data_IF_050227670157
#
_entry.id   IF_050227670157
#
_cell.length_a   1.000
_cell.length_b   1.000
_cell.length_c   1.000
_cell.angle_alpha   90.00
_cell.angle_beta   90.00
_cell.angle_gamma   90.00
#
_symmetry.space_group_name_H-M   'P 1'
#
loop_
_entity.id
_entity.type
_entity.pdbx_description
1 polymer ?
#
# COMPACT_ATOMS: atom_id res chain seq x y z
N UNK A 1 15.24 8.01 10.16
CA UNK A 1 14.50 8.39 11.55
C UNK A 1 14.34 9.94 11.97
N UNK A 2 15.60 10.73 11.95
CA UNK A 2 15.20 12.37 12.32
C UNK A 2 14.75 12.75 11.36
N UNK A 3 14.74 12.46 10.31
CA UNK A 3 13.82 13.66 9.10
C UNK A 3 12.20 13.65 9.76
N UNK A 4 11.97 12.10 9.83
CA UNK A 4 10.70 11.72 9.98
C UNK A 4 9.98 12.58 11.45
N UNK A 5 10.70 12.59 12.51
CA UNK A 5 10.34 13.10 13.65
C UNK A 5 10.61 14.58 13.33
N UNK A 6 11.25 15.40 12.95
CA UNK A 6 11.21 16.55 12.42
C UNK A 6 9.76 16.94 11.34
N UNK A 7 9.85 16.46 10.51
CA UNK A 7 8.44 16.81 9.62
C UNK A 7 7.28 16.64 9.88
N UNK A 8 7.17 15.26 11.04
CA UNK A 8 5.76 15.25 12.45
C UNK A 8 5.55 16.51 12.70
N UNK A 9 7.00 17.00 13.43
CA UNK A 9 7.14 17.71 14.87
C UNK A 9 6.99 19.44 13.82
N UNK A 10 7.33 19.75 13.07
CA UNK A 10 6.72 20.74 12.08
C UNK A 10 5.64 20.70 11.42
N UNK A 11 4.61 19.59 10.85
CA UNK A 11 3.67 19.37 10.76
C UNK A 11 2.63 19.81 12.01
N UNK A 12 3.00 20.29 12.94
CA UNK A 12 2.39 20.05 14.15
C UNK A 12 1.82 18.93 15.00
N UNK A 13 2.81 17.58 14.60
CA UNK A 13 2.15 16.68 15.51
C UNK A 13 0.85 15.89 14.88
N UNK A 14 0.33 16.03 13.67
CA UNK A 14 -0.82 15.46 13.65
C UNK A 14 -1.36 14.25 14.27
N UNK A 15 -2.70 14.36 15.12
CA UNK A 15 -2.54 12.49 14.88
C UNK A 15 -2.91 11.12 14.13
N UNK A 16 -3.04 11.79 13.24
CA UNK A 16 -3.30 11.02 11.92
C UNK A 16 -1.72 10.41 11.40
N UNK A 17 -0.98 11.18 11.61
CA UNK A 17 0.47 11.11 11.07
C UNK A 17 1.35 9.97 12.29
N UNK A 18 0.50 9.70 13.60
CA UNK A 18 1.34 9.00 14.55
C UNK A 18 1.65 7.44 13.86
N UNK A 19 0.82 6.81 13.17
CA UNK A 19 1.07 5.83 12.76
C UNK A 19 2.23 5.46 11.74
N UNK A 20 2.44 6.30 10.63
CA UNK A 20 3.40 6.77 9.74
C UNK A 20 4.75 6.67 10.33
N UNK A 21 5.03 7.57 11.03
CA UNK A 21 5.39 7.97 12.37
C UNK A 21 6.68 7.02 12.73
N UNK A 22 5.53 6.23 13.45
CA UNK A 22 6.04 5.09 14.27
C UNK A 22 6.76 3.96 13.48
N UNK A 23 5.89 3.54 12.54
CA UNK A 23 6.77 2.96 11.29
C UNK A 23 7.61 2.81 11.10
N UNK A 24 7.69 4.32 10.85
CA UNK A 24 9.35 5.00 10.39
C UNK A 24 10.43 5.06 11.09
N UNK A 25 9.89 4.89 12.79
CA UNK A 25 10.81 4.95 13.52
C UNK A 25 11.17 3.52 13.50
N UNK A 26 10.42 2.59 14.13
CA UNK A 26 10.51 1.50 14.34
C UNK A 26 11.83 0.42 13.38
N UNK A 27 10.92 1.01 11.84
CA UNK A 27 11.87 0.54 10.69
C UNK A 27 13.06 1.06 10.66
N UNK A 28 13.49 1.81 11.14
CA UNK A 28 14.85 2.75 11.33
C UNK A 28 15.75 2.33 12.35
N UNK A 29 15.05 2.23 13.16
CA UNK A 29 15.68 1.68 14.61
C UNK A 29 16.44 0.00 14.16
N UNK A 30 15.63 -0.64 13.91
CA UNK A 30 15.47 -2.16 13.37
C UNK A 30 16.58 -1.84 12.42
N UNK A 31 16.54 -1.42 11.55
CA UNK A 31 17.88 -1.34 10.38
C UNK A 31 18.96 -1.01 10.96
N UNK A 32 19.32 -0.53 11.95
CA UNK A 32 20.33 0.37 12.46
C UNK A 32 21.01 -0.49 13.45
N UNK A 33 19.81 -1.54 14.16
CA UNK A 33 20.42 -2.65 14.87
C UNK A 33 21.03 -3.66 14.54
N UNK A 34 20.35 -3.53 12.98
CA UNK A 34 20.88 -4.62 12.32
C UNK A 34 22.07 -4.75 11.16
N UNK A 35 22.55 -3.31 10.83
CA UNK A 35 23.87 -2.53 10.70
C UNK A 35 24.92 -2.99 10.93
N UNK A 36 24.35 -2.35 12.62
CA UNK A 36 25.12 -2.60 13.43
C UNK A 36 25.96 -3.67 13.82
N UNK A 37 24.63 -4.56 13.75
CA UNK A 37 25.14 -6.43 14.58
C UNK A 37 26.18 -6.88 12.84
N UNK A 38 25.49 -6.54 11.99
CA UNK A 38 26.14 -7.18 11.07
C UNK A 38 27.52 -6.79 10.50
N UNK A 39 28.01 -5.62 11.16
CA UNK A 39 29.33 -4.78 10.95
C UNK A 39 30.67 -5.59 11.78
N UNK A 40 29.58 -5.72 13.34
CA UNK A 40 30.63 -6.62 14.12
C UNK A 40 30.61 -8.15 13.54
N UNK A 41 29.56 -8.58 13.24
CA UNK A 41 29.64 -9.89 12.71
C UNK A 41 30.67 -10.33 11.56
N UNK A 42 31.15 -9.15 11.12
CA UNK A 42 32.00 -8.49 9.66
C UNK A 42 33.32 -7.47 10.23
N UNK A 43 33.57 -7.62 11.74
CA UNK A 43 34.48 -7.08 11.80
C UNK A 43 36.18 -7.57 11.91
N UNK A 44 36.99 -7.39 11.05
CA UNK A 44 38.24 -7.71 11.22
C UNK A 44 39.27 -8.58 12.15
N UNK A 45 39.00 -7.53 13.52
CA UNK A 45 40.19 -7.96 14.76
C UNK A 45 38.67 -8.40 15.71
N UNK A 46 38.42 -9.66 16.04
CA UNK A 46 37.48 -9.99 16.73
C UNK A 46 37.66 -9.78 18.20
N UNK A 47 38.68 -9.56 18.84
CA UNK A 47 38.88 -8.99 20.16
C UNK A 47 38.01 -7.95 19.85
N UNK A 48 38.45 -6.83 19.24
CA UNK A 48 37.97 -5.26 18.96
C UNK A 48 36.18 -5.08 18.91
N UNK A 49 36.10 -6.65 18.51
CA UNK A 49 34.32 -6.69 17.34
C UNK A 49 34.33 -7.32 18.95
N UNK A 50 34.40 -8.04 19.55
CA UNK A 50 33.56 -8.45 21.27
C UNK A 50 33.55 -7.56 22.20
N UNK A 51 34.55 -6.66 22.03
CA UNK A 51 34.15 -5.31 22.92
C UNK A 51 32.84 -4.30 22.64
N UNK A 52 33.59 -4.30 21.41
CA UNK A 52 32.39 -3.69 20.70
C UNK A 52 30.52 -3.85 20.91
N UNK A 53 30.84 -5.30 20.80
CA UNK A 53 29.26 -5.85 20.83
C UNK A 53 28.70 -5.91 22.03
N UNK A 54 29.51 -6.01 23.48
CA UNK A 54 29.18 -5.36 24.72
C UNK A 54 28.61 -4.04 25.06
N UNK A 55 29.63 -3.15 24.18
CA UNK A 55 29.41 -1.79 24.19
C UNK A 55 27.90 -0.96 23.76
N UNK A 56 27.71 -1.55 22.38
CA UNK A 56 26.81 -0.89 21.20
C UNK A 56 25.39 -1.59 21.36
N UNK A 57 25.67 -3.13 21.44
CA UNK A 57 24.94 -4.32 21.39
C UNK A 57 24.59 -5.20 23.10
N UNK A 58 24.87 -4.19 24.14
CA UNK A 58 24.91 -5.14 25.85
C UNK A 58 23.86 -6.28 25.64
N UNK A 59 23.04 -6.62 25.02
CA UNK A 59 21.79 -7.52 25.42
C UNK A 59 21.45 -7.95 23.96
N UNK A 60 22.38 -7.61 22.72
CA UNK A 60 22.43 -8.24 21.38
C UNK A 60 20.95 -7.72 21.00
N UNK A 61 20.39 -8.13 19.38
CA UNK A 61 19.88 -7.49 18.69
C UNK A 61 18.27 -7.75 19.63
N UNK A 62 17.45 -6.53 20.12
CA UNK A 62 16.14 -7.09 20.36
C UNK A 62 14.60 -5.82 19.43
N UNK A 63 15.21 -5.06 18.15
CA UNK A 63 14.47 -4.32 18.32
C UNK A 63 13.88 -5.60 16.93
N UNK A 64 12.58 -5.32 16.71
CA UNK A 64 11.53 -5.67 16.03
C UNK A 64 11.46 -4.96 14.62
N UNK A 65 10.92 -6.10 13.28
CA UNK A 65 10.70 -5.15 12.48
C UNK A 65 9.24 -4.43 12.62
N UNK A 66 8.16 -3.69 11.99
CA UNK A 66 7.44 -3.13 12.70
C UNK A 66 6.64 -4.30 12.25
N UNK A 67 5.28 -4.10 12.83
CA UNK A 67 4.34 -5.17 13.29
C UNK A 67 3.16 -4.93 11.71
N UNK A 68 2.79 -6.10 11.36
CA UNK A 68 1.96 -6.23 10.16
C UNK A 68 0.45 -5.68 10.35
N UNK A 69 0.12 -4.93 11.47
CA UNK A 69 -1.14 -4.35 12.07
C UNK A 69 -0.84 -2.97 11.96
N UNK A 70 0.56 -2.44 12.91
CA UNK A 70 0.55 -1.09 12.38
C UNK A 70 1.18 -0.87 10.48
N UNK A 71 1.70 -1.88 10.24
CA UNK A 71 1.95 -1.44 8.52
C UNK A 71 0.35 -1.75 8.05
N UNK A 72 -0.55 -2.45 8.17
CA UNK A 72 -2.20 -2.44 7.47
C UNK A 72 -2.62 -1.33 8.28
N UNK A 73 -2.17 -0.36 8.85
CA UNK A 73 -2.63 0.84 9.43
C UNK A 73 -2.16 1.80 8.67
N UNK A 74 -1.33 1.90 7.99
CA UNK A 74 -0.09 2.61 7.07
C UNK A 74 -0.56 2.40 6.09
N UNK A 75 -0.65 1.67 5.65
CA UNK A 75 -1.44 1.17 4.10
C UNK A 75 -2.91 1.46 3.99
N UNK A 76 -3.85 1.50 4.57
CA UNK A 76 -4.69 2.33 4.51
C UNK A 76 -5.26 3.62 4.89
N UNK A 77 -4.05 4.33 5.89
CA UNK A 77 -3.97 6.09 5.29
C UNK A 77 -3.58 6.18 4.12
N UNK A 78 -2.77 5.30 3.50
CA UNK A 78 -2.03 6.07 1.92
C UNK A 78 -3.05 5.34 1.21
N UNK A 79 -3.90 4.41 0.93
CA UNK A 79 -4.57 3.92 0.33
C UNK A 79 -5.87 4.33 -0.08
N UNK A 80 -6.74 4.95 1.49
CA UNK A 80 -7.96 5.34 1.59
C UNK A 80 -8.10 6.34 0.90
N UNK A 81 -7.44 6.90 -0.29
CA UNK A 81 -7.97 8.48 -0.39
C UNK A 81 -7.94 9.33 0.22
N UNK A 82 -7.18 9.04 1.70
CA UNK A 82 -7.04 10.46 2.60
C UNK A 82 -5.80 11.41 1.98
N UNK A 83 -6.01 13.32 2.19
CA UNK A 83 -5.20 14.15 1.60
C UNK A 83 -3.65 13.65 2.45
N UNK A 84 -3.33 12.01 3.22
CA UNK A 84 -2.31 12.23 3.54
C UNK A 84 -0.77 12.17 2.67
N UNK A 85 -1.68 11.28 2.01
CA UNK A 85 -0.66 10.93 0.79
C UNK A 85 -0.11 11.95 -0.26
N UNK A 86 -1.12 12.95 -0.20
CA UNK A 86 -1.30 14.12 -1.26
C UNK A 86 -0.16 15.12 -0.46
N UNK A 87 -0.16 15.20 0.79
CA UNK A 87 0.76 15.78 1.84
C UNK A 87 1.81 15.53 1.68
N UNK A 88 1.99 14.21 1.54
CA UNK A 88 3.28 13.17 1.30
C UNK A 88 3.47 13.67 0.18
N UNK A 89 3.39 13.71 -0.61
CA UNK A 89 3.78 13.89 -2.06
C UNK A 89 3.64 15.08 -2.88
N UNK A 90 3.38 16.22 -2.09
CA UNK A 90 3.00 17.58 -2.50
C UNK A 90 4.29 17.66 -3.56
N UNK A 91 5.15 17.38 -3.38
CA UNK A 91 6.69 18.10 -4.20
C UNK A 91 6.51 17.28 -5.31
N UNK A 92 5.76 16.34 -5.84
CA UNK A 92 6.16 15.38 -6.55
C UNK A 92 4.76 15.70 -8.04
N UNK A 93 5.48 15.72 -8.81
CA UNK A 93 4.89 16.43 -10.41
C UNK A 93 3.86 15.17 -10.54
N UNK A 94 2.55 15.35 -10.91
CA UNK A 94 1.67 13.97 -11.07
C UNK A 94 1.40 14.35 -12.71
N UNK A 95 1.47 13.68 -13.44
CA UNK A 95 0.82 13.85 -14.97
C UNK A 95 -0.39 13.75 -14.77
N UNK A 96 -1.03 14.22 -16.63
CA UNK A 96 -2.51 13.85 -16.42
C UNK A 96 -2.41 12.67 -17.13
N UNK A 97 -4.27 12.73 -16.27
CA UNK A 97 -4.76 11.26 -15.87
C UNK A 97 -4.80 9.96 -16.86
N UNK A 98 -4.68 10.07 -17.74
CA UNK A 98 -4.85 9.90 -19.73
C UNK A 98 -3.50 9.58 -20.04
N UNK A 99 -2.02 9.80 -19.16
CA UNK A 99 -1.04 9.47 -19.40
C UNK A 99 -0.69 8.13 -19.03
N UNK A 100 0.17 7.38 -19.38
CA UNK A 100 0.56 5.82 -19.31
C UNK A 100 1.87 6.33 -17.54
N UNK A 101 1.91 5.80 -16.62
CA UNK A 101 2.49 5.33 -15.06
C UNK A 101 1.78 6.20 -14.75
N UNK A 102 2.35 7.39 -13.64
CA UNK A 102 2.24 7.95 -12.60
C UNK A 102 0.00 8.77 -12.23
N UNK A 103 -0.20 9.08 -13.86
CA UNK A 103 -0.96 9.65 -13.59
C UNK A 103 -2.49 8.60 -13.82
N UNK A 104 -2.36 7.85 -15.23
CA UNK A 104 -3.04 6.44 -14.85
C UNK A 104 -3.12 5.77 -13.70
N UNK A 105 -2.20 5.85 -12.28
CA UNK A 105 -2.47 5.36 -11.52
C UNK A 105 -3.23 6.31 -10.33
N UNK A 106 -3.05 7.10 -10.74
CA UNK A 106 -4.30 8.19 -9.74
C UNK A 106 -5.38 7.86 -10.15
N UNK A 107 -5.30 7.93 -11.80
CA UNK A 107 -6.82 7.79 -11.67
C UNK A 107 -7.47 6.34 -11.21
N UNK A 108 -7.15 5.50 -11.09
CA UNK A 108 -6.90 3.90 -11.46
C UNK A 108 -7.72 4.18 -9.79
N UNK A 109 -6.64 5.04 -8.60
CA UNK A 109 -6.55 4.98 -6.98
C UNK A 109 -7.94 5.24 -6.69
N UNK A 110 -8.20 6.73 -7.35
CA UNK A 110 -9.76 7.23 -7.19
C UNK A 110 -10.80 6.59 -7.36
N UNK A 111 -10.81 5.94 -8.70
CA UNK A 111 -12.12 4.76 -9.39
C UNK A 111 -12.21 4.23 -8.53
N UNK A 112 -11.20 3.28 -7.75
CA UNK A 112 -11.09 2.00 -6.96
C UNK A 112 -11.54 2.47 -5.45
N UNK A 113 -11.19 3.54 -5.28
CA UNK A 113 -11.57 4.27 -3.39
C UNK A 113 -12.92 4.42 -3.59
N UNK A 114 -13.56 5.21 -4.55
CA UNK A 114 -14.79 5.60 -4.92
C UNK A 114 -15.91 4.09 -5.21
N UNK A 115 -15.75 2.83 -5.52
CA UNK A 115 -16.30 2.01 -5.62
C UNK A 115 -16.31 1.25 -4.39
N UNK A 116 -15.45 1.44 -3.47
CA UNK A 116 -15.35 0.62 -1.89
C UNK A 116 -16.87 0.70 -1.62
N UNK A 117 -17.89 1.53 -1.34
CA UNK A 117 -19.02 1.30 -0.99
C UNK A 117 -19.84 0.58 -1.63
N UNK A 118 -19.77 0.12 -2.99
CA UNK A 118 -20.59 -0.92 -3.42
C UNK A 118 -19.77 -2.08 -3.81
N UNK A 119 -18.93 -2.15 -3.85
CA UNK A 119 -17.57 -3.47 -4.00
C UNK A 119 -17.93 -4.11 -1.88
N UNK A 120 -17.90 -3.37 -1.29
CA UNK A 120 -18.75 -3.91 0.04
C UNK A 120 -19.74 -4.69 0.50
N UNK A 121 -21.08 -3.75 -0.38
CA UNK A 121 -22.05 -4.25 0.06
C UNK A 121 -21.73 -5.68 -0.98
N UNK A 122 -21.31 -5.91 -2.12
CA UNK A 122 -21.44 -7.05 -3.06
C UNK A 122 -20.30 -8.47 -2.17
N UNK A 123 -19.36 -7.88 -1.82
CA UNK A 123 -18.74 -8.96 -1.07
C UNK A 123 -19.54 -9.22 0.39
N UNK A 124 -20.42 -8.40 0.91
CA UNK A 124 -21.09 -8.54 2.19
C UNK A 124 -22.30 -9.72 1.45
N UNK A 125 -23.33 -9.65 0.47
CA UNK A 125 -24.18 -10.13 -0.06
C UNK A 125 -23.70 -11.96 -0.65
N UNK A 126 -22.15 -11.73 -0.75
CA UNK A 126 -21.43 -13.54 -1.34
C UNK A 126 -20.97 -14.23 -0.22
N UNK A 127 -20.82 -12.96 1.03
CA UNK A 127 -20.52 -14.11 2.52
C UNK A 127 -21.75 -14.66 3.17
N UNK A 128 -22.74 -13.54 2.90
CA UNK A 128 -24.22 -13.87 3.22
C UNK A 128 -24.80 -15.19 2.78
N UNK A 129 -24.44 -15.39 1.83
CA UNK A 129 -24.86 -16.66 0.32
C UNK A 129 -25.88 -16.08 0.21
N UNK A 130 -26.25 -14.62 -0.63
CA UNK A 130 -27.27 -14.23 -1.43
C UNK A 130 -26.87 -14.02 -2.72
N UNK A 131 -25.39 -14.08 -2.88
CA UNK A 131 -24.74 -14.00 -4.07
C UNK A 131 -23.49 -15.19 -4.08
N UNK A 132 -23.71 -16.08 -5.25
CA UNK A 132 -22.73 -17.11 -5.61
C UNK A 132 -21.78 -16.32 -6.04
N UNK A 133 -20.48 -16.89 -5.55
CA UNK A 133 -19.14 -16.40 -5.88
C UNK A 133 -18.86 -16.55 -6.91
N UNK A 134 -18.34 -15.44 -8.38
CA UNK A 134 -18.29 -15.32 -9.87
C UNK A 134 -17.18 -14.22 -9.75
N UNK A 135 -16.65 -14.13 -11.09
CA UNK A 135 -15.61 -13.10 -11.73
C UNK A 135 -16.44 -11.63 -11.45
N UNK A 136 -15.53 -10.71 -11.19
CA UNK A 136 -15.69 -9.15 -10.97
C UNK A 136 -17.13 -8.80 -11.99
N UNK A 137 -16.94 -8.77 -13.15
CA UNK A 137 -17.54 -8.63 -14.32
C UNK A 137 -19.26 -9.04 -13.84
N UNK A 138 -19.51 -10.37 -14.05
CA UNK A 138 -20.70 -11.26 -13.25
C UNK A 138 -21.32 -10.97 -12.29
N UNK A 139 -19.98 -10.86 -11.15
CA UNK A 139 -20.59 -10.29 -10.05
C UNK A 139 -21.40 -8.69 -10.20
N UNK A 140 -20.88 -7.95 -10.48
CA UNK A 140 -21.39 -6.41 -10.56
C UNK A 140 -22.84 -6.59 -11.25
N UNK A 141 -23.03 -7.65 -12.40
CA UNK A 141 -24.59 -7.37 -12.96
C UNK A 141 -25.72 -8.25 -11.93
N UNK A 142 -25.11 -9.45 -11.59
CA UNK A 142 -25.44 -10.46 -10.77
C UNK A 142 -26.15 -9.60 -9.57
N UNK A 143 -25.57 -8.50 -8.81
CA UNK A 143 -25.58 -7.32 -7.57
C UNK A 143 -26.76 -6.49 -8.25
N UNK A 144 -26.60 -5.54 -9.05
CA UNK A 144 -27.90 -5.05 -9.92
C UNK A 144 -28.91 -6.02 -9.87
N UNK A 145 -28.97 -6.93 -10.57
CA UNK A 145 -30.31 -7.59 -10.97
C UNK A 145 -31.07 -7.95 -9.33
N UNK A 146 -30.42 -7.87 -8.21
CA UNK A 146 -31.06 -8.71 -7.33
C UNK A 146 -31.04 -6.96 -6.66
N UNK A 147 -30.61 -6.09 -7.16
CA UNK A 147 -30.96 -5.50 -6.43
C UNK A 147 -30.11 -4.56 -5.22
N UNK A 148 -28.75 -5.11 -4.73
CA UNK A 148 -27.77 -5.02 -4.34
C UNK A 148 -27.20 -3.86 -4.17
N UNK A 149 -26.95 -3.21 -5.30
CA UNK A 149 -26.47 -1.79 -5.44
C UNK A 149 -27.38 -1.23 -7.12
N UNK A 150 -27.18 0.03 -6.67
CA UNK A 150 -27.85 0.77 -8.17
C UNK A 150 -27.14 0.39 -9.38
N UNK A 151 -27.83 1.19 -10.78
CA UNK A 151 -27.21 1.51 -11.60
C UNK A 151 -26.42 1.96 -11.89
N UNK A 152 -26.20 3.37 -10.96
CA UNK A 152 -25.04 4.20 -10.95
C UNK A 152 -24.20 3.71 -10.50
N UNK A 153 -24.03 2.63 -9.11
CA UNK A 153 -23.09 2.17 -8.54
C UNK A 153 -23.01 0.90 -9.28
N UNK A 154 -23.25 0.00 -10.02
CA UNK A 154 -22.64 -0.60 -10.94
C UNK A 154 -21.88 0.44 -12.07
N UNK A 155 -22.36 1.31 -12.29
CA UNK A 155 -21.01 1.71 -13.56
C UNK A 155 -19.60 2.18 -12.71
N UNK A 156 -20.01 2.62 -11.61
CA UNK A 156 -18.78 3.26 -10.81
C UNK A 156 -17.92 1.75 -10.46
N UNK A 157 -18.68 0.76 -10.01
CA UNK A 157 -17.90 -0.61 -10.06
C UNK A 157 -17.57 -0.94 -10.94
N UNK A 158 -17.70 -1.52 -12.26
CA UNK A 158 -17.47 -1.52 -13.78
C UNK A 158 -16.25 -0.44 -14.31
N UNK A 159 -16.13 0.43 -13.84
CA UNK A 159 -15.34 1.59 -13.87
C UNK A 159 -13.86 1.16 -13.54
N UNK A 160 -14.07 1.48 -12.02
CA UNK A 160 -13.38 1.29 -11.15
C UNK A 160 -12.40 -0.14 -11.97
N UNK A 161 -12.81 -1.31 -12.08
CA UNK A 161 -12.34 -2.64 -12.41
C UNK A 161 -11.91 -2.57 -13.75
N UNK A 162 -12.21 -1.65 -14.59
CA UNK A 162 -11.44 -1.20 -16.10
C UNK A 162 -10.23 -0.65 -15.72
N UNK A 163 -10.34 0.20 -14.82
CA UNK A 163 -8.87 1.27 -14.50
C UNK A 163 -7.98 0.47 -13.93
N UNK A 164 -8.36 -0.54 -12.85
CA UNK A 164 -7.63 -1.41 -11.99
C UNK A 164 -6.89 -2.47 -13.06
N UNK A 165 -7.83 -3.07 -14.14
CA UNK A 165 -6.86 -3.61 -15.04
C UNK A 165 -5.94 -3.06 -16.16
N UNK A 166 -6.17 -1.93 -16.59
CA UNK A 166 -5.51 -0.92 -17.39
C UNK A 166 -4.28 -0.90 -16.58
N UNK A 167 -4.27 -0.30 -15.23
CA UNK A 167 -3.28 -0.15 -14.23
C UNK A 167 -2.22 -1.56 -14.14
N UNK A 168 -2.72 -2.82 -14.32
CA UNK A 168 -2.00 -3.80 -13.52
C UNK A 168 -2.00 -4.74 -14.79
N UNK A 169 -1.89 -4.19 -15.70
CA UNK A 169 -1.81 -4.77 -16.75
C UNK A 169 -0.02 -4.27 -17.49
N UNK A 170 0.54 -5.08 -17.32
CA UNK A 170 2.35 -4.65 -17.89
C UNK A 170 2.43 -6.49 -19.36
N UNK A 171 2.59 -5.50 -20.59
CA UNK A 171 3.06 -6.78 -21.56
C UNK A 171 1.71 -7.62 -22.15
N UNK A 172 0.35 -6.67 -21.97
CA UNK A 172 -0.69 -7.43 -22.50
C UNK A 172 -0.55 -7.22 -24.20
N UNK A 173 -0.18 -8.53 -24.66
CA UNK A 173 -0.60 -8.41 -26.08
C UNK A 173 -1.73 -9.96 -26.35
N UNK A 174 -2.44 -9.17 -27.67
CA UNK A 174 -3.42 -10.02 -27.85
C UNK A 174 -3.12 -11.70 -28.11
N UNK A 175 -4.11 -12.44 -28.39
CA UNK A 175 -4.15 -13.63 -28.44
C UNK A 175 -3.03 -13.44 -29.93
N UNK A 176 -2.91 -13.05 -30.87
CA UNK A 176 -2.63 -13.19 -32.48
C UNK A 176 -1.14 -12.60 -32.18
N UNK A 177 -1.05 -11.46 -31.63
CA UNK A 177 0.45 -10.76 -31.13
C UNK A 177 1.69 -12.25 -30.25
N UNK A 178 0.69 -12.56 -29.37
CA UNK A 178 1.52 -13.29 -28.59
C UNK A 178 1.85 -14.56 -29.12
N UNK A 179 1.51 -14.95 -30.24
CA UNK A 179 1.74 -16.51 -31.03
C UNK A 179 2.93 -16.28 -31.73
N UNK A 180 2.74 -14.71 -32.18
CA UNK A 180 3.87 -14.73 -32.90
C UNK A 180 5.09 -13.66 -32.10
N UNK A 181 5.23 -13.81 -31.00
CA UNK A 181 6.57 -13.70 -30.16
C UNK A 181 7.10 -14.61 -29.97
N UNK A 182 6.82 -16.03 -30.53
CA UNK A 182 7.18 -17.58 -29.92
C UNK A 182 8.09 -17.84 -31.22
#
# INVERSE_FOLDING_TARGET
>A
GSAALKRFNDDGRPDEDKALLRWSLELALYRIEEALAGLLDNFPNRPIAWMLRVLILPYGRRRKMPSDVLGARVAGALLEGDARREKLTASIFVPNDNLPGLGMLERSLEAVVASRPAEARVSAAVRSGVLEKAPPATLSERAAQANIISASEKEILDAADAARLDAVQVDWFDAETYQTLR
#
